data_IF_591109199318
#
_entry.id   IF_591109199318
#
_cell.length_a   1.000
_cell.length_b   1.000
_cell.length_c   1.000
_cell.angle_alpha   90.00
_cell.angle_beta   90.00
_cell.angle_gamma   90.00
#
_symmetry.space_group_name_H-M   'P 1'
#
loop_
_entity.id
_entity.type
_entity.pdbx_description
1 polymer ?
#
# COMPACT_ATOMS: atom_id res chain seq x y z
N UNK A 1 6.71 -5.27 14.49
CA UNK A 1 6.75 -7.43 14.66
C UNK A 1 8.11 -7.32 13.49
N UNK A 2 7.80 -7.48 12.70
CA UNK A 2 8.95 -8.05 11.34
C UNK A 2 10.10 -7.51 12.22
N UNK A 3 10.50 -5.69 12.04
CA UNK A 3 11.58 -5.20 12.49
C UNK A 3 11.93 -6.07 13.83
N UNK A 4 11.72 -6.15 14.52
CA UNK A 4 11.77 -7.13 16.11
C UNK A 4 12.35 -8.16 16.22
N UNK A 5 11.80 -9.17 15.09
CA UNK A 5 12.47 -10.74 14.71
C UNK A 5 13.76 -10.46 13.35
N UNK A 6 14.10 -9.39 13.10
CA UNK A 6 15.20 -9.02 11.64
C UNK A 6 16.10 -10.25 11.82
N UNK A 7 16.56 -10.89 12.68
CA UNK A 7 17.42 -11.52 12.89
C UNK A 7 17.17 -13.12 13.32
N UNK A 8 15.66 -13.30 13.53
CA UNK A 8 15.18 -14.51 13.91
C UNK A 8 14.03 -14.53 12.45
N UNK A 9 14.79 -15.98 11.96
CA UNK A 9 14.06 -16.27 10.63
C UNK A 9 12.87 -17.44 10.74
N UNK A 10 12.80 -17.63 11.78
CA UNK A 10 11.46 -18.61 12.02
C UNK A 10 10.73 -17.63 12.79
N UNK A 11 11.16 -16.64 13.59
CA UNK A 11 10.07 -15.20 13.73
C UNK A 11 9.60 -15.15 12.70
N UNK A 12 10.29 -14.53 11.52
CA UNK A 12 10.40 -13.82 10.30
C UNK A 12 8.97 -14.73 9.33
N UNK A 13 9.16 -16.22 9.17
CA UNK A 13 8.33 -17.10 8.96
C UNK A 13 7.12 -17.53 9.40
N UNK A 14 7.20 -17.05 10.83
CA UNK A 14 6.00 -17.14 11.72
C UNK A 14 4.85 -16.22 11.38
N UNK A 15 5.48 -14.90 11.35
CA UNK A 15 5.06 -13.23 11.01
C UNK A 15 4.44 -13.59 9.30
N UNK A 16 5.19 -14.13 8.48
CA UNK A 16 5.14 -13.78 7.25
C UNK A 16 4.11 -14.87 6.88
N UNK A 17 3.42 -15.94 6.91
CA UNK A 17 2.90 -16.89 6.76
C UNK A 17 1.70 -16.55 7.35
N UNK A 18 0.95 -15.92 8.65
CA UNK A 18 0.28 -15.38 9.37
C UNK A 18 -0.19 -14.35 8.82
N UNK A 19 0.79 -13.30 8.27
CA UNK A 19 -0.37 -12.04 7.57
C UNK A 19 -0.73 -12.60 6.54
N UNK A 20 0.08 -13.40 5.04
CA UNK A 20 0.07 -13.75 4.12
C UNK A 20 -1.11 -14.78 4.34
N UNK A 21 -1.84 -15.46 5.12
CA UNK A 21 -3.27 -16.12 5.53
C UNK A 21 -4.21 -15.83 5.95
N UNK A 22 -4.00 -14.63 6.68
CA UNK A 22 -5.07 -13.01 6.88
C UNK A 22 -5.28 -12.79 5.12
N UNK A 23 -4.42 -12.40 4.53
CA UNK A 23 -4.72 -12.29 3.68
C UNK A 23 -5.43 -12.88 2.38
N UNK A 24 -5.26 -13.54 2.32
CA UNK A 24 -6.19 -14.80 1.38
C UNK A 24 -7.71 -14.74 2.02
N UNK A 25 -7.65 -14.84 3.70
CA UNK A 25 -8.83 -15.06 4.20
C UNK A 25 -9.47 -13.74 4.12
N UNK A 26 -9.13 -12.73 4.29
CA UNK A 26 -9.73 -11.07 4.32
C UNK A 26 -10.10 -11.08 2.82
N UNK A 27 -9.79 -11.93 1.72
CA UNK A 27 -9.50 -11.28 0.41
C UNK A 27 -10.65 -12.42 -0.16
N UNK A 28 -11.06 -13.59 0.66
CA UNK A 28 -12.09 -14.50 0.16
C UNK A 28 -13.04 -14.10 0.74
N UNK A 29 -12.97 -13.12 1.84
CA UNK A 29 -14.07 -12.43 2.58
C UNK A 29 -14.93 -11.04 1.55
N UNK A 30 -14.10 -10.46 1.71
CA UNK A 30 -14.53 -9.41 0.59
C UNK A 30 -14.76 -10.04 -0.66
N UNK A 31 -14.34 -11.03 -1.36
CA UNK A 31 -15.18 -11.17 -2.60
C UNK A 31 -16.43 -12.01 -2.35
N UNK A 32 -16.75 -12.60 -1.33
CA UNK A 32 -17.98 -13.09 -0.97
C UNK A 32 -18.88 -11.81 -0.82
N UNK A 33 -18.86 -11.23 0.02
CA UNK A 33 -19.22 -9.64 0.43
C UNK A 33 -19.28 -9.06 -1.43
N UNK A 34 -18.48 -9.08 -1.97
CA UNK A 34 -18.27 -8.26 -3.60
C UNK A 34 -19.60 -8.92 -4.32
N UNK A 35 -19.57 -10.31 -4.43
CA UNK A 35 -20.87 -10.86 -4.89
C UNK A 35 -22.07 -10.44 -4.97
N UNK A 36 -22.20 -10.59 -3.13
CA UNK A 36 -23.50 -10.26 -2.76
C UNK A 36 -23.77 -8.73 -3.02
N UNK A 37 -22.78 -7.80 -3.07
CA UNK A 37 -23.36 -6.98 -3.27
C UNK A 37 -23.44 -6.47 -4.77
N UNK A 38 -22.46 -7.04 -5.73
CA UNK A 38 -22.52 -6.53 -6.91
C UNK A 38 -23.64 -6.35 -7.93
N UNK A 39 -25.14 -6.48 -7.46
CA UNK A 39 -26.38 -6.42 -7.97
C UNK A 39 -26.69 -4.20 -7.72
N UNK A 40 -25.85 -4.37 -6.81
CA UNK A 40 -26.12 -2.99 -6.37
C UNK A 40 -25.55 -1.67 -6.50
N UNK A 41 -23.71 -2.15 -7.50
CA UNK A 41 -23.53 -1.83 -7.57
C UNK A 41 -23.27 -2.03 -9.10
N UNK A 42 -23.48 -0.45 -9.77
CA UNK A 42 -24.20 -0.27 -11.20
C UNK A 42 -22.86 0.45 -11.97
N UNK A 43 -21.66 0.11 -11.34
CA UNK A 43 -20.22 1.04 -11.93
C UNK A 43 -19.93 -0.38 -13.41
N UNK A 44 -19.65 -0.18 -14.06
CA UNK A 44 -19.38 -0.24 -15.62
C UNK A 44 -18.25 -1.98 -15.25
N UNK A 45 -17.34 -0.72 -14.64
CA UNK A 45 -15.48 -1.70 -14.22
C UNK A 45 -15.52 -2.28 -13.03
N UNK A 46 -16.50 -2.86 -12.08
CA UNK A 46 -16.49 -3.40 -11.05
C UNK A 46 -15.67 -4.50 -10.70
N UNK A 47 -15.65 -4.96 -11.41
CA UNK A 47 -14.92 -6.39 -11.50
C UNK A 47 -13.38 -6.24 -11.60
N UNK A 48 -12.76 -5.17 -12.34
CA UNK A 48 -11.68 -4.61 -12.51
C UNK A 48 -11.23 -4.22 -10.95
N UNK A 49 -11.88 -3.50 -10.45
CA UNK A 49 -11.81 -3.07 -9.08
C UNK A 49 -11.69 -3.80 -7.99
N UNK A 50 -12.72 -4.83 -8.13
CA UNK A 50 -12.76 -5.86 -7.20
C UNK A 50 -11.28 -6.56 -7.20
N UNK A 51 -11.17 -6.95 -8.56
CA UNK A 51 -9.31 -7.56 -8.23
C UNK A 51 -8.49 -6.69 -7.98
N UNK A 52 -8.50 -5.44 -8.38
CA UNK A 52 -7.27 -4.51 -8.01
C UNK A 52 -7.55 -4.04 -6.13
N UNK A 53 -8.42 -4.20 -5.78
CA UNK A 53 -8.43 -4.40 -3.90
C UNK A 53 -7.85 -5.55 -3.88
N UNK A 54 -8.36 -6.74 -4.22
CA UNK A 54 -7.78 -8.00 -3.65
C UNK A 54 -6.19 -7.71 -3.72
N UNK A 55 -5.50 -7.70 -5.28
CA UNK A 55 -3.74 -7.60 -5.77
C UNK A 55 -3.33 -6.51 -4.85
N UNK A 56 -3.84 -5.41 -4.55
CA UNK A 56 -3.38 -4.02 -3.72
C UNK A 56 -3.34 -5.00 -2.51
N UNK A 57 -4.31 -5.49 -1.53
CA UNK A 57 -3.64 -6.09 -0.13
C UNK A 57 -2.33 -7.06 -0.23
N UNK A 58 -1.88 -7.68 -1.43
CA UNK A 58 -1.27 -8.81 -1.69
C UNK A 58 0.03 -8.23 -1.79
N UNK A 59 -0.26 -7.01 -2.69
CA UNK A 59 1.26 -5.82 -3.03
C UNK A 59 1.67 -5.29 -1.80
N UNK A 60 0.74 -4.87 -0.95
CA UNK A 60 1.22 -4.11 0.03
C UNK A 60 1.77 -4.77 1.01
N UNK A 61 1.14 -5.78 1.27
CA UNK A 61 1.75 -7.04 2.54
C UNK A 61 3.28 -7.53 1.41
N UNK A 62 3.36 -7.64 0.14
CA UNK A 62 4.73 -8.06 0.23
C UNK A 62 5.64 -7.13 0.30
N UNK A 63 5.54 -5.43 -0.10
CA UNK A 63 5.93 -4.43 0.02
C UNK A 63 6.44 -4.18 1.49
N UNK A 64 5.82 -4.59 2.56
CA UNK A 64 6.31 -4.09 4.15
C UNK A 64 7.28 -5.67 4.54
N UNK A 65 6.66 -6.81 4.29
CA UNK A 65 7.69 -7.82 4.22
C UNK A 65 9.04 -7.38 3.73
N UNK A 66 9.07 -7.12 2.49
CA UNK A 66 10.48 -6.71 2.04
C UNK A 66 11.06 -5.71 2.75
N UNK A 67 10.44 -4.89 3.33
CA UNK A 67 11.16 -3.62 4.42
C UNK A 67 11.26 -4.12 5.53
N UNK A 68 10.42 -5.05 6.42
CA UNK A 68 10.54 -5.94 7.67
C UNK A 68 11.54 -6.30 7.53
N UNK A 69 11.90 -7.06 6.44
CA UNK A 69 13.39 -7.83 6.70
C UNK A 69 14.64 -7.45 6.08
N UNK A 70 14.83 -5.98 5.94
CA UNK A 70 15.77 -5.20 5.44
C UNK A 70 15.85 -5.48 4.27
N UNK A 71 15.13 -5.59 3.39
CA UNK A 71 15.38 -5.91 1.96
C UNK A 71 14.58 -4.55 0.96
N UNK A 72 14.97 -3.49 1.35
CA UNK A 72 14.67 -2.17 0.74
C UNK A 72 15.04 -1.94 -0.55
N UNK A 73 16.23 -2.28 -1.47
CA UNK A 73 16.42 -2.36 -2.87
C UNK A 73 15.45 -3.58 -3.64
N UNK A 74 14.90 -4.22 -3.04
CA UNK A 74 14.01 -5.26 -3.13
C UNK A 74 12.63 -4.39 -3.28
N UNK A 75 12.32 -3.36 -2.57
CA UNK A 75 11.15 -3.00 -2.22
C UNK A 75 11.22 -1.60 -3.43
N UNK A 76 12.33 -0.71 -3.79
CA UNK A 76 12.23 -0.12 -4.14
C UNK A 76 12.63 -0.41 -5.95
N UNK A 77 13.11 -1.11 -6.36
CA UNK A 77 13.02 -2.24 -7.51
C UNK A 77 11.73 -2.63 -7.48
N UNK A 78 10.71 -3.28 -6.65
CA UNK A 78 9.51 -3.18 -6.95
C UNK A 78 8.39 -2.37 -7.48
N UNK A 79 8.84 -1.03 -6.47
CA UNK A 79 8.05 0.28 -7.28
C UNK A 79 8.43 0.64 -8.24
N UNK A 80 9.69 0.46 -8.39
CA UNK A 80 9.82 1.16 -9.91
C UNK A 80 9.44 0.22 -11.39
N UNK A 81 9.05 -1.44 -11.19
CA UNK A 81 8.52 -2.30 -12.14
C UNK A 81 7.00 -1.63 -12.22
N UNK A 82 6.29 -1.92 -10.76
CA UNK A 82 4.83 -1.38 -10.60
C UNK A 82 4.61 0.16 -11.51
N UNK A 83 5.28 0.68 -11.22
CA UNK A 83 5.40 2.37 -12.17
C UNK A 83 5.70 2.32 -13.62
N UNK A 84 6.84 1.30 -13.88
CA UNK A 84 6.97 1.62 -15.66
C UNK A 84 6.14 0.73 -16.50
N UNK A 85 5.98 -0.48 -15.30
CA UNK A 85 4.79 -1.38 -15.97
C UNK A 85 3.70 -1.01 -16.22
N UNK A 86 3.14 0.30 -15.24
CA UNK A 86 1.76 0.81 -15.34
C UNK A 86 1.67 1.72 -16.40
N UNK A 87 3.25 2.66 -16.50
CA UNK A 87 2.83 3.29 -17.72
C UNK A 87 2.99 2.88 -19.07
N UNK A 88 3.98 1.61 -19.37
CA UNK A 88 4.12 1.14 -20.62
C UNK A 88 2.41 0.33 -20.74
N UNK A 89 1.96 -0.36 -19.64
CA UNK A 89 0.96 -0.85 -20.59
C UNK A 89 -0.37 -0.19 -20.29
N UNK A 90 -0.39 1.39 -19.96
CA UNK A 90 -1.57 2.42 -19.80
C UNK A 90 -1.38 2.76 -21.69
N UNK A 91 0.13 3.39 -22.18
CA UNK A 91 0.37 3.58 -23.45
C UNK A 91 0.43 2.26 -24.52
N UNK A 92 0.58 1.22 -23.93
CA UNK A 92 -0.31 -0.26 -24.75
C UNK A 92 -1.67 0.17 -25.47
N UNK A 93 -2.10 -0.20 -24.01
CA UNK A 93 -3.68 -0.29 -24.28
C UNK A 93 -4.79 0.73 -24.74
N UNK A 94 -4.16 1.98 -24.13
CA UNK A 94 -5.10 3.28 -24.24
C UNK A 94 -4.35 4.03 -25.71
N UNK A 95 -3.29 4.05 -25.65
CA UNK A 95 -2.75 4.57 -27.31
C UNK A 95 -2.92 3.91 -28.35
N UNK A 96 -1.82 2.39 -28.37
CA UNK A 96 -1.87 1.60 -29.23
C UNK A 96 -3.36 1.07 -29.80
N UNK A 97 -3.77 0.21 -28.80
CA UNK A 97 -4.97 -0.56 -29.20
C UNK A 97 -6.39 0.29 -28.36
N UNK A 98 -6.21 1.02 -27.75
CA UNK A 98 -7.58 1.89 -27.99
C UNK A 98 -8.68 1.35 -27.44
N UNK A 99 -8.29 0.77 -25.73
CA UNK A 99 -9.57 0.16 -25.16
C UNK A 99 -9.83 0.91 -24.69
N UNK A 100 -9.81 2.47 -24.20
CA UNK A 100 -10.24 3.41 -23.74
C UNK A 100 -9.97 3.52 -21.81
N UNK A 101 -10.77 3.69 -20.72
CA UNK A 101 -11.22 3.34 -19.93
C UNK A 101 -11.18 1.94 -19.56
N UNK A 102 -11.46 1.49 -20.08
CA UNK A 102 -11.42 0.00 -19.88
C UNK A 102 -9.45 -0.38 -19.64
N UNK A 103 -9.12 -0.26 -20.80
CA UNK A 103 -7.39 -0.37 -20.97
C UNK A 103 -7.06 0.35 -19.83
N UNK A 104 -7.10 1.49 -19.11
CA UNK A 104 -6.75 1.98 -17.83
C UNK A 104 -6.59 0.89 -16.38
N UNK A 105 -7.97 0.16 -16.61
CA UNK A 105 -8.32 -0.72 -15.32
C UNK A 105 -7.41 -1.73 -15.50
N UNK A 106 -7.16 -2.55 -16.70
CA UNK A 106 -6.71 -3.75 -17.11
C UNK A 106 -5.16 -3.02 -17.37
N UNK A 107 -4.25 -1.94 -17.34
CA UNK A 107 -2.82 -1.65 -17.38
C UNK A 107 -2.32 -1.94 -15.59
N UNK A 108 -3.53 -0.98 -14.81
CA UNK A 108 -3.47 -1.09 -13.12
C UNK A 108 -3.49 -2.85 -12.80
N UNK A 109 -4.36 -3.53 -12.91
CA UNK A 109 -4.36 -5.01 -12.75
C UNK A 109 -2.96 -5.16 -13.28
N UNK A 110 -2.87 -5.61 -14.63
CA UNK A 110 -1.49 -6.23 -14.92
C UNK A 110 -0.01 -5.50 -13.95
N UNK A 111 -0.21 -4.49 -14.31
CA UNK A 111 1.15 -3.91 -13.65
C UNK A 111 1.38 -4.54 -12.15
N UNK A 112 0.22 -4.41 -11.09
CA UNK A 112 -0.02 -4.89 -9.87
C UNK A 112 1.01 -6.28 -10.14
N UNK A 113 0.09 -7.48 -11.17
CA UNK A 113 0.43 -8.84 -11.05
C UNK A 113 1.75 -8.92 -11.66
N UNK A 114 2.70 -8.11 -12.21
CA UNK A 114 3.27 -8.76 -12.80
C UNK A 114 5.00 -8.14 -11.37
N UNK A 115 4.27 -7.08 -10.93
CA UNK A 115 4.79 -6.86 -9.70
C UNK A 115 5.14 -7.68 -8.35
N UNK A 116 3.85 -8.37 -8.23
CA UNK A 116 3.53 -9.47 -6.96
C UNK A 116 4.41 -10.72 -7.70
N UNK A 117 4.26 -10.85 -8.93
CA UNK A 117 5.20 -11.96 -9.52
C UNK A 117 6.53 -12.16 -8.96
N UNK A 118 7.09 -10.57 -9.85
CA UNK A 118 8.50 -10.53 -9.15
C UNK A 118 8.85 -10.39 -7.77
N UNK A 119 8.25 -9.96 -6.44
CA UNK A 119 8.25 -9.92 -5.19
C UNK A 119 8.61 -11.32 -4.53
N UNK A 120 7.62 -12.01 -5.23
CA UNK A 120 7.45 -13.65 -4.99
C UNK A 120 8.66 -14.31 -5.20
N UNK A 121 9.51 -14.16 -6.77
CA UNK A 121 10.37 -14.79 -7.10
C UNK A 121 11.37 -13.86 -6.42
N UNK A 122 11.73 -12.67 -6.39
CA UNK A 122 12.69 -12.51 -5.62
C UNK A 122 13.72 -12.04 -4.15
N UNK A 123 11.93 -12.42 -3.13
CA UNK A 123 11.93 -12.67 -1.81
C UNK A 123 12.02 -14.05 -1.65
N UNK A 124 11.96 -15.23 -2.37
CA UNK A 124 11.37 -16.16 -2.53
C UNK A 124 10.53 -16.22 -1.46
N UNK A 125 9.34 -15.80 -1.88
CA UNK A 125 8.46 -15.74 -0.43
C UNK A 125 7.95 -17.30 -0.16
N UNK A 126 8.35 -18.17 -1.15
CA UNK A 126 7.69 -19.42 -0.85
C UNK A 126 7.96 -20.41 0.33
N UNK A 127 9.16 -19.82 0.49
CA UNK A 127 10.28 -20.22 1.63
C UNK A 127 9.83 -19.79 2.99
N UNK A 128 9.61 -18.68 3.36
CA UNK A 128 8.42 -17.97 3.96
C UNK A 128 7.33 -18.72 4.55
N UNK A 129 6.47 -18.82 3.33
CA UNK A 129 5.12 -19.25 3.85
C UNK A 129 5.27 -20.65 3.87
N UNK A 130 4.69 -21.29 5.03
CA UNK A 130 4.13 -22.45 5.80
C UNK A 130 2.91 -22.79 6.09
N UNK A 131 1.56 -22.97 5.94
CA UNK A 131 0.52 -22.85 6.54
C UNK A 131 0.14 -23.40 8.39
N UNK A 132 1.36 -24.09 8.40
CA UNK A 132 1.57 -24.83 9.63
C UNK A 132 1.49 -24.10 10.52
N UNK A 133 2.80 -22.67 10.11
CA UNK A 133 3.50 -21.92 10.74
C UNK A 133 2.29 -20.83 11.55
N UNK A 134 0.83 -20.92 11.12
CA UNK A 134 0.02 -19.98 11.34
C UNK A 134 -0.48 -20.11 12.96
N UNK A 135 -0.10 -18.29 13.01
CA UNK A 135 -0.44 -18.39 14.34
C UNK A 135 -1.35 -17.40 15.07
N UNK A 136 -1.87 -17.70 15.71
CA UNK A 136 -3.15 -16.72 15.96
C UNK A 136 -2.96 -15.27 17.69
N UNK A 137 -2.15 -15.77 17.65
CA UNK A 137 -1.25 -15.03 18.64
C UNK A 137 -1.04 -13.63 18.36
N UNK A 138 0.14 -14.33 17.03
CA UNK A 138 0.36 -13.17 16.15
C UNK A 138 -0.72 -12.11 15.30
N UNK A 139 -1.82 -13.11 15.10
CA UNK A 139 -2.67 -12.47 14.66
C UNK A 139 -3.73 -11.06 15.13
N UNK A 140 -4.06 -11.61 16.63
CA UNK A 140 -4.74 -11.16 17.77
C UNK A 140 -3.77 -9.67 17.86
N UNK A 141 -2.49 -9.85 17.75
CA UNK A 141 -1.42 -8.75 18.10
C UNK A 141 -1.26 -7.64 17.29
N UNK A 142 -1.33 -8.06 15.85
CA UNK A 142 -1.69 -6.83 14.82
C UNK A 142 -2.77 -6.69 14.54
N UNK A 143 -4.15 -7.04 14.93
CA UNK A 143 -5.12 -7.02 15.01
C UNK A 143 -5.72 -5.75 15.89
N UNK A 144 -5.03 -6.23 17.17
CA UNK A 144 -5.39 -5.09 18.24
C UNK A 144 -4.16 -3.78 18.57
N UNK A 145 -3.28 -3.75 17.51
CA UNK A 145 -2.28 -2.82 16.69
C UNK A 145 -3.05 -2.22 15.76
N UNK A 146 -3.54 -2.73 14.73
CA UNK A 146 -4.54 -1.89 13.62
C UNK A 146 -5.62 -1.44 13.81
N UNK A 147 -6.67 -2.17 14.91
CA UNK A 147 -7.87 -1.98 14.74
C UNK A 147 -8.10 -0.20 15.08
N UNK A 148 -7.15 0.70 15.69
CA UNK A 148 -7.19 1.83 16.26
C UNK A 148 -7.18 2.80 15.37
N UNK A 149 -6.25 1.95 14.55
CA UNK A 149 -5.73 3.10 13.25
C UNK A 149 -7.04 3.06 11.93
N UNK A 150 -8.20 2.00 12.06
CA UNK A 150 -9.13 2.00 10.89
C UNK A 150 -9.87 3.31 10.86
N UNK A 151 -10.56 3.89 12.32
CA UNK A 151 -11.09 5.30 12.17
C UNK A 151 -10.02 6.29 11.49
N UNK A 152 -9.25 6.30 11.80
CA UNK A 152 -8.17 7.31 11.41
C UNK A 152 -8.00 7.81 9.49
N UNK A 153 -7.59 6.04 9.24
CA UNK A 153 -7.92 6.14 7.62
C UNK A 153 -8.92 6.05 7.39
N UNK A 154 -9.96 5.87 7.52
CA UNK A 154 -11.16 6.09 7.47
C UNK A 154 -11.64 7.36 6.98
N UNK A 155 -11.49 8.36 8.55
CA UNK A 155 -11.49 9.69 8.50
C UNK A 155 -10.72 10.56 7.20
N UNK A 156 -9.43 10.23 7.22
CA UNK A 156 -8.80 10.60 6.01
C UNK A 156 -9.61 10.47 4.61
N UNK A 157 -9.65 9.16 4.31
CA UNK A 157 -10.56 8.97 3.07
C UNK A 157 -11.90 10.11 2.89
N UNK A 158 -12.54 10.03 4.14
CA UNK A 158 -13.87 10.51 4.09
C UNK A 158 -13.52 12.16 3.47
N UNK A 159 -12.69 12.65 3.87
CA UNK A 159 -12.20 14.04 4.09
C UNK A 159 -11.93 14.45 2.27
N UNK A 160 -10.80 13.22 1.78
CA UNK A 160 -10.48 13.38 0.25
C UNK A 160 -11.47 12.62 -0.60
N UNK A 161 -12.62 12.46 -0.24
CA UNK A 161 -13.64 12.06 -0.98
C UNK A 161 -14.75 13.47 -0.90
N UNK A 162 -14.95 13.23 0.21
CA UNK A 162 -16.07 14.55 0.49
C UNK A 162 -15.92 15.92 -0.36
N UNK A 163 -14.55 16.49 -0.45
CA UNK A 163 -14.62 16.99 -1.57
C UNK A 163 -14.96 17.29 -2.60
N UNK A 164 -14.08 15.79 -3.38
CA UNK A 164 -15.10 15.41 -4.71
C UNK A 164 -16.55 15.31 -4.79
N UNK A 165 -16.86 14.54 -3.93
CA UNK A 165 -18.36 14.79 -4.12
C UNK A 165 -19.45 16.07 -4.13
N UNK A 166 -18.84 16.95 -3.12
CA UNK A 166 -19.19 18.64 -3.23
C UNK A 166 -19.00 18.86 -4.52
N UNK A 167 -17.75 19.16 -4.94
CA UNK A 167 -17.62 20.01 -6.42
C UNK A 167 -18.27 19.48 -7.52
N UNK A 168 -18.42 18.19 -7.27
CA UNK A 168 -19.12 17.06 -8.25
C UNK A 168 -20.69 17.61 -8.57
N UNK A 169 -20.96 17.43 -6.99
CA UNK A 169 -22.63 17.65 -6.94
C UNK A 169 -23.04 19.36 -7.16
N UNK A 170 -22.11 20.35 -6.90
CA UNK A 170 -22.89 21.51 -6.38
C UNK A 170 -22.21 22.73 -7.81
N UNK A 171 -21.04 22.20 -8.07
CA UNK A 171 -20.15 22.78 -9.46
C UNK A 171 -20.73 22.04 -10.74
N UNK A 172 -20.85 20.84 -10.69
CA UNK A 172 -20.71 20.05 -12.18
C UNK A 172 -19.39 19.30 -12.14
N UNK A 173 -19.27 17.82 -12.88
CA UNK A 173 -18.60 17.04 -13.35
C UNK A 173 -17.16 17.50 -13.75
N UNK A 174 -17.10 18.78 -14.58
CA UNK A 174 -16.21 19.45 -15.41
C UNK A 174 -15.24 20.05 -14.22
N UNK A 175 -16.08 20.54 -13.49
CA UNK A 175 -15.31 21.45 -12.52
C UNK A 175 -14.47 20.41 -11.42
N UNK A 176 -15.14 19.46 -11.25
CA UNK A 176 -14.04 18.41 -10.11
C UNK A 176 -12.98 17.96 -11.14
N UNK A 177 -13.35 17.68 -12.61
CA UNK A 177 -12.40 17.61 -13.53
C UNK A 177 -10.89 18.44 -13.25
N UNK A 178 -11.12 19.44 -13.03
CA UNK A 178 -9.73 20.59 -13.14
C UNK A 178 -9.68 20.42 -11.74
N UNK A 179 -10.60 20.66 -10.78
CA UNK A 179 -9.78 20.49 -9.35
C UNK A 179 -9.28 19.06 -9.23
N UNK A 180 -9.73 17.83 -9.52
CA UNK A 180 -8.44 16.98 -9.99
C UNK A 180 -7.38 16.75 -10.45
N UNK A 181 -6.99 18.02 -11.18
CA UNK A 181 -6.01 18.20 -11.69
C UNK A 181 -4.99 18.94 -11.03
N UNK A 182 -5.96 20.09 -10.17
CA UNK A 182 -4.83 21.20 -9.52
C UNK A 182 -5.12 20.35 -8.33
N UNK A 183 -5.54 19.26 -7.88
CA UNK A 183 -4.91 18.48 -6.21
C UNK A 183 -3.65 17.55 -6.67
N UNK A 184 -3.14 17.25 -8.22
CA UNK A 184 -1.84 16.48 -8.65
C UNK A 184 -0.77 17.49 -8.22
N UNK A 185 -0.89 18.61 -8.15
CA UNK A 185 0.13 19.57 -7.67
C UNK A 185 0.47 19.15 -6.40
N UNK A 186 -0.55 19.48 -5.36
CA UNK A 186 -0.62 19.12 -3.93
C UNK A 186 -0.21 17.44 -3.36
N UNK A 187 -0.44 16.93 -4.41
CA UNK A 187 -0.07 15.28 -4.26
C UNK A 187 1.53 15.43 -4.22
N UNK A 188 2.06 15.86 -4.97
CA UNK A 188 3.51 15.83 -4.96
C UNK A 188 4.21 15.97 -3.67
N UNK A 189 3.78 17.23 -3.07
CA UNK A 189 3.96 17.59 -1.46
C UNK A 189 3.92 16.58 -0.69
N UNK A 190 2.77 15.90 -0.87
CA UNK A 190 2.03 14.77 -0.05
C UNK A 190 3.22 13.58 -0.08
N UNK A 191 3.19 12.98 -1.40
CA UNK A 191 4.66 12.26 -1.94
C UNK A 191 5.48 12.10 -1.33
N UNK A 192 6.11 13.22 -1.29
CA UNK A 192 7.80 13.79 -0.62
C UNK A 192 7.83 13.80 0.77
N UNK A 193 6.59 13.98 1.98
CA UNK A 193 6.12 14.08 2.87
C UNK A 193 5.95 11.99 3.42
N UNK A 194 4.88 11.37 2.42
CA UNK A 194 5.56 10.16 2.57
C UNK A 194 6.86 9.39 2.48
N UNK A 195 7.56 9.71 2.01
CA UNK A 195 8.75 9.04 1.67
C UNK A 195 9.68 9.43 2.63
N UNK A 196 9.59 11.19 3.43
CA UNK A 196 10.28 11.14 4.47
C UNK A 196 9.61 10.45 5.89
N UNK A 197 8.60 10.37 5.70
CA UNK A 197 7.48 9.94 7.11
C UNK A 197 7.65 8.29 7.31
N UNK A 198 7.71 7.45 6.02
CA UNK A 198 7.98 6.39 5.70
C UNK A 198 9.91 5.72 6.59
N UNK A 199 10.78 6.45 6.08
CA UNK A 199 12.07 6.25 6.26
C UNK A 199 12.31 6.62 8.20
N UNK A 200 11.88 7.45 7.85
CA UNK A 200 11.68 8.53 9.36
C UNK A 200 10.92 7.29 10.81
N UNK A 201 9.55 7.06 10.14
CA UNK A 201 9.42 5.88 10.86
C UNK A 201 9.77 4.42 11.66
N UNK A 202 10.82 4.08 10.42
CA UNK A 202 11.66 2.94 10.51
C UNK A 202 12.68 3.33 11.05
N UNK A 203 13.61 4.56 10.78
CA UNK A 203 14.87 4.56 11.60
C UNK A 203 14.03 4.65 13.83
N UNK A 204 13.32 5.76 13.66
CA UNK A 204 12.91 5.81 14.75
C UNK A 204 12.61 4.37 15.29
N UNK A 205 11.92 3.62 15.08
CA UNK A 205 11.55 2.50 15.65
C UNK A 205 12.98 1.61 15.79
N UNK A 206 14.15 1.51 15.00
CA UNK A 206 15.37 1.05 14.82
C UNK A 206 15.94 1.68 16.07
N UNK A 207 15.60 2.73 16.56
CA UNK A 207 16.90 3.43 17.41
C UNK A 207 16.30 3.33 18.90
N UNK A 208 14.49 3.33 19.36
CA UNK A 208 14.03 3.37 19.84
C UNK A 208 14.68 2.67 21.34
N UNK A 209 15.43 1.52 21.48
CA UNK A 209 15.84 1.18 22.12
C UNK A 209 17.37 1.03 22.57
N UNK A 210 17.72 2.34 21.88
CA UNK A 210 19.38 2.10 21.96
C UNK A 210 19.38 3.32 23.50
N UNK A 211 20.68 2.87 23.46
CA UNK A 211 21.00 4.34 25.17
C UNK A 211 20.70 5.88 24.58
N UNK A 212 21.49 6.04 22.86
CA UNK A 212 21.53 7.22 22.79
C UNK A 212 20.26 8.00 22.40
N UNK A 213 19.02 6.90 21.76
CA UNK A 213 17.83 7.64 21.65
C UNK A 213 17.25 8.98 21.54
N UNK A 214 17.13 9.27 22.67
CA UNK A 214 17.17 10.82 23.11
C UNK A 214 17.70 12.04 22.13
N UNK A 215 19.38 11.62 22.10
CA UNK A 215 20.20 12.19 21.40
C UNK A 215 19.97 12.21 19.89
N UNK A 216 19.66 10.80 19.15
CA UNK A 216 19.68 10.59 17.64
C UNK A 216 17.91 11.54 17.61
N UNK A 217 17.20 11.25 18.12
CA UNK A 217 15.39 12.16 18.05
C UNK A 217 16.01 13.58 18.07
N UNK A 218 16.94 14.22 19.39
CA UNK A 218 16.75 15.70 19.11
C UNK A 218 17.76 16.12 17.75
N UNK A 219 18.92 15.57 17.72
CA UNK A 219 19.39 16.02 16.52
C UNK A 219 18.97 15.71 15.12
N UNK A 220 17.88 14.78 14.57
CA UNK A 220 17.10 15.09 13.65
C UNK A 220 16.16 15.28 13.92
N UNK A 221 15.62 16.06 14.53
CA UNK A 221 14.61 16.97 14.93
C UNK A 221 14.98 18.66 14.17
N UNK A 222 16.28 18.95 15.14
CA UNK A 222 16.82 20.14 14.52
C UNK A 222 17.55 19.74 13.30
N UNK A 223 17.69 18.75 12.86
CA UNK A 223 18.33 19.13 11.24
C UNK A 223 16.85 19.32 10.27
N UNK A 224 16.24 18.54 10.74
CA UNK A 224 14.42 18.59 10.05
C UNK A 224 14.25 20.18 10.53
N UNK A 225 14.42 21.10 11.59
CA UNK A 225 13.41 22.28 11.67
C UNK A 225 14.88 23.08 10.58
N UNK A 226 16.08 23.24 10.59
CA UNK A 226 16.71 23.73 9.55
C UNK A 226 16.81 23.57 8.20
N UNK A 227 15.84 22.54 8.01
CA UNK A 227 15.92 21.67 6.53
C UNK A 227 14.71 22.49 5.95
N UNK A 228 13.43 22.86 6.99
CA UNK A 228 12.07 23.41 6.46
C UNK A 228 12.52 24.83 7.29
N UNK A 229 13.67 25.75 7.41
CA UNK A 229 13.33 26.54 7.97
C UNK A 229 13.94 27.81 7.30
N UNK A 230 14.87 27.22 5.73
CA UNK A 230 15.91 27.70 4.88
C UNK A 230 14.87 27.55 3.55
#
# INVERSE_FOLDING_TARGET
FLLDVRDNKEGQKKIVSSVLSMCFIQSIIYLLFFIVAQNFITAEYKYYLAIDVVLNVFLSALLQFARGIGKTTNYTVSSFISATSNICLNVLFIAVLRFGAEGMFLATVLSKVVTILYMIISLKVVRYYAVHLFDKSVIKQIAKYSFPLIPNQLSWWVVGASDRVIVSKVIGVAANGVYSIANKFSGLFVSFYNIFNLSWTESVSLHLDEEDSEKFLTETINDMFKLFTC
#
